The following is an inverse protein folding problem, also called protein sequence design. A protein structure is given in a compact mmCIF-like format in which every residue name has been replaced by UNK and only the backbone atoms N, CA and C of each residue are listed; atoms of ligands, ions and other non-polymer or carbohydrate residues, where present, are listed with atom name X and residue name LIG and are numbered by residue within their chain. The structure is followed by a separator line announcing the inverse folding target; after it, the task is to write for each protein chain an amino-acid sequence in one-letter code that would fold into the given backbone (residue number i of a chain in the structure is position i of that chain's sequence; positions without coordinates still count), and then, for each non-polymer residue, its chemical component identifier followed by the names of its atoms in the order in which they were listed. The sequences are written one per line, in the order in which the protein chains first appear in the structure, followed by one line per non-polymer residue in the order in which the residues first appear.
data_IF_901099019533
#
_entry.id   IF_901099019533
#
_cell.length_a   1.000
_cell.length_b   1.000
_cell.length_c   1.000
_cell.angle_alpha   90.00
_cell.angle_beta   90.00
_cell.angle_gamma   90.00
#
_symmetry.space_group_name_H-M   'P 1'
#
loop_
_entity.id
_entity.type
_entity.pdbx_description
1 polymer ?
#
# COMPACT_ATOMS: atom_id res chain seq x y z
N UNK A 1 27.47 20.03 2.25
CA UNK A 1 26.28 20.62 2.47
C UNK A 1 25.87 21.71 1.58
N UNK A 2 24.99 21.77 0.64
CA UNK A 2 23.30 22.03 1.12
C UNK A 2 22.20 21.79 0.78
N UNK A 3 21.44 21.54 2.03
CA UNK A 3 20.30 21.40 2.11
C UNK A 3 19.13 20.82 1.07
N UNK A 4 18.81 19.30 2.09
CA UNK A 4 17.84 18.80 1.61
C UNK A 4 16.70 19.04 2.14
N UNK A 5 16.62 19.93 2.07
CA UNK A 5 15.64 20.85 2.78
C UNK A 5 14.16 21.79 1.71
N UNK A 6 14.35 21.66 0.42
CA UNK A 6 13.67 22.28 -0.62
C UNK A 6 12.87 21.17 -1.95
N UNK A 7 12.21 19.83 -1.42
CA UNK A 7 11.62 19.43 -1.72
C UNK A 7 9.99 19.16 -1.09
N UNK A 8 9.47 19.81 0.18
CA UNK A 8 8.80 20.06 0.87
C UNK A 8 7.81 21.43 0.94
N UNK A 9 7.94 22.46 0.13
CA UNK A 9 7.81 23.69 0.00
C UNK A 9 7.00 24.38 -0.62
N UNK A 10 6.94 23.53 -1.87
CA UNK A 10 6.85 23.97 -3.19
C UNK A 10 5.52 23.48 -3.15
N UNK A 11 4.20 23.86 -2.51
CA UNK A 11 2.66 23.97 -2.27
C UNK A 11 2.25 25.22 -3.07
N UNK A 12 2.25 24.18 -4.22
CA UNK A 12 2.00 25.87 -5.57
C UNK A 12 0.52 26.56 -5.30
N UNK A 13 0.53 27.82 -5.58
CA UNK A 13 -0.78 28.48 -5.48
C UNK A 13 -1.96 28.48 -5.88
N UNK A 14 -1.66 27.29 -7.06
CA UNK A 14 -2.76 26.76 -8.07
C UNK A 14 -3.56 25.91 -7.19
N UNK A 15 -3.36 24.90 -6.08
CA UNK A 15 -3.99 23.95 -4.82
C UNK A 15 -4.58 24.77 -3.81
N UNK A 16 -4.64 26.43 -3.17
CA UNK A 16 -5.55 27.15 -2.83
C UNK A 16 -6.47 27.60 -3.73
N UNK A 17 -6.51 28.06 -4.99
CA UNK A 17 -7.35 28.18 -6.06
C UNK A 17 -8.34 26.88 -6.18
N UNK A 18 -7.52 26.00 -6.58
CA UNK A 18 -8.29 24.83 -7.38
C UNK A 18 -9.24 24.09 -5.80
N UNK A 19 -8.87 24.31 -4.58
CA UNK A 19 -9.38 23.87 -3.27
C UNK A 19 -11.13 24.38 -3.25
N UNK A 20 -11.16 25.90 -3.43
CA UNK A 20 -12.52 26.23 -3.75
C UNK A 20 -13.81 26.05 -4.79
N UNK A 21 -12.96 24.96 -6.15
CA UNK A 21 -13.50 24.25 -6.89
C UNK A 21 -13.84 23.28 -7.21
N UNK A 22 -13.29 22.36 -5.84
CA UNK A 22 -12.94 20.63 -6.10
C UNK A 22 -14.71 20.34 -6.23
N UNK A 23 -15.28 19.28 -7.15
CA UNK A 23 -16.49 18.88 -7.36
C UNK A 23 -16.70 18.09 -5.98
N UNK A 24 -17.98 18.10 -5.68
CA UNK A 24 -18.79 17.16 -4.50
C UNK A 24 -19.73 16.82 -5.07
N UNK A 25 -20.29 15.48 -4.34
CA UNK A 25 -21.61 14.89 -4.84
C UNK A 25 -22.64 14.71 -3.89
N UNK A 26 -23.68 14.66 -3.73
CA UNK A 26 -24.62 14.46 -2.45
C UNK A 26 -24.28 12.87 -2.34
N UNK A 27 -23.67 12.77 -1.73
CA UNK A 27 -23.02 11.22 -1.07
C UNK A 27 -21.47 10.95 -1.20
N UNK A 28 -20.81 11.67 -1.74
CA UNK A 28 -19.23 11.90 -1.69
C UNK A 28 -18.81 13.15 -1.25
N UNK A 29 -18.71 13.63 -0.81
CA UNK A 29 -18.00 14.94 0.50
C UNK A 29 -16.52 14.70 0.49
N UNK A 30 -15.92 15.80 -0.25
CA UNK A 30 -14.42 15.65 0.58
C UNK A 30 -13.46 15.23 1.65
N UNK A 31 -14.32 14.98 2.59
CA UNK A 31 -13.78 14.46 3.67
C UNK A 31 -13.95 12.61 3.41
N UNK A 32 -14.82 12.82 2.64
CA UNK A 32 -14.92 10.92 2.47
C UNK A 32 -14.13 10.49 1.01
N UNK A 33 -13.89 11.66 0.11
CA UNK A 33 -13.40 11.22 -1.02
C UNK A 33 -11.80 11.77 -0.53
N UNK A 34 -11.09 12.16 0.70
CA UNK A 34 -9.87 11.88 1.52
C UNK A 34 -9.59 10.87 2.16
N UNK A 35 -10.86 10.48 2.87
CA UNK A 35 -10.95 9.01 3.58
C UNK A 35 -10.38 8.14 2.45
N UNK A 36 -11.48 8.07 1.33
CA UNK A 36 -10.98 6.94 0.30
C UNK A 36 -9.65 7.17 -0.25
N UNK A 37 -9.15 7.78 -0.71
CA UNK A 37 -7.61 7.90 -1.38
C UNK A 37 -7.06 7.72 -0.06
N UNK A 38 -7.03 7.42 1.23
CA UNK A 38 -6.00 7.36 2.25
C UNK A 38 -6.44 5.63 2.73
N UNK A 39 -7.41 4.76 2.31
CA UNK A 39 -7.85 3.39 2.26
C UNK A 39 -7.20 2.86 1.05
N UNK A 40 -7.40 3.39 -0.08
CA UNK A 40 -7.03 3.28 -1.00
C UNK A 40 -5.31 3.11 -0.82
N UNK A 41 -4.30 3.90 -0.74
CA UNK A 41 -3.30 3.86 -0.74
C UNK A 41 -2.96 3.35 0.66
N UNK A 42 -3.66 2.28 1.59
CA UNK A 42 -3.03 1.59 2.84
C UNK A 42 -3.28 -0.02 2.07
N UNK A 43 -4.12 0.13 1.21
CA UNK A 43 -4.45 -1.79 0.39
C UNK A 43 -4.37 -1.78 -1.22
N UNK A 44 -4.43 -0.77 -1.62
CA UNK A 44 -4.29 -0.62 -3.09
C UNK A 44 -5.69 -1.42 -3.87
N UNK A 45 -6.91 -1.90 -2.72
CA UNK A 45 -8.39 -2.47 -3.46
C UNK A 45 -9.19 -1.38 -3.19
N UNK A 46 -9.57 -0.78 -4.90
CA UNK A 46 -11.13 0.33 -4.99
C UNK A 46 -12.22 -0.47 -4.06
N UNK A 47 -12.37 -1.77 -4.32
CA UNK A 47 -14.07 -2.28 -3.83
C UNK A 47 -13.92 -2.17 -2.15
N UNK A 48 -12.61 -2.10 -1.25
CA UNK A 48 -12.43 -2.14 -0.18
C UNK A 48 -12.61 -0.48 0.64
N UNK A 49 -11.99 0.30 -0.36
CA UNK A 49 -11.73 2.20 -0.27
C UNK A 49 -13.11 2.40 -0.38
N UNK A 50 -13.73 1.90 -1.09
CA UNK A 50 -15.37 2.02 -1.24
C UNK A 50 -16.26 1.90 -0.54
N UNK A 51 -16.17 0.91 0.10
CA UNK A 51 -16.61 0.11 1.32
C UNK A 51 -16.42 0.97 2.55
N UNK A 52 -15.20 0.72 2.84
CA UNK A 52 -14.65 1.70 4.17
C UNK A 52 -15.65 3.35 4.13
N UNK A 53 -15.31 3.80 2.84
CA UNK A 53 -16.38 5.26 2.69
C UNK A 53 -17.47 4.87 2.79
N UNK A 54 -18.27 3.80 2.50
CA UNK A 54 -19.63 3.69 2.45
C UNK A 54 -20.74 4.69 1.09
N UNK A 55 -18.85 4.62 0.06
CA UNK A 55 -19.79 4.60 -1.23
C UNK A 55 -19.65 3.73 -2.44
N UNK A 56 -20.84 3.71 -3.78
CA UNK A 56 -19.83 3.12 -4.60
C UNK A 56 -19.26 3.24 -5.59
N UNK A 57 -18.61 1.98 -6.07
CA UNK A 57 -17.00 2.61 -6.85
C UNK A 57 -17.53 3.17 -7.98
N UNK A 58 -18.98 3.05 -8.44
CA UNK A 58 -19.65 3.76 -9.70
C UNK A 58 -19.12 5.17 -9.47
N UNK A 59 -19.64 5.82 -7.69
CA UNK A 59 -19.14 7.33 -7.49
C UNK A 59 -17.82 7.37 -7.23
N UNK A 60 -17.22 6.39 -7.03
CA UNK A 60 -15.34 6.66 -7.07
C UNK A 60 -14.85 7.47 -8.28
N UNK A 61 -15.21 6.35 -9.08
CA UNK A 61 -15.18 6.48 -10.74
C UNK A 61 -15.19 7.58 -11.01
N UNK A 62 -16.60 8.00 -11.08
CA UNK A 62 -17.21 9.12 -11.80
C UNK A 62 -16.42 10.26 -11.02
N UNK A 63 -15.83 10.85 -9.78
CA UNK A 63 -15.42 11.41 -8.91
C UNK A 63 -13.72 11.63 -9.86
N UNK A 64 -13.77 10.47 -10.48
CA UNK A 64 -11.69 10.07 -11.04
C UNK A 64 -12.29 10.84 -12.04
N UNK A 65 -13.11 10.80 -12.81
CA UNK A 65 -12.96 11.30 -14.52
C UNK A 65 -13.91 12.88 -14.21
N UNK A 66 -14.36 13.45 -12.83
CA UNK A 66 -14.70 14.87 -12.84
C UNK A 66 -13.84 15.69 -12.51
N UNK A 67 -12.91 15.06 -11.35
CA UNK A 67 -11.91 16.00 -11.14
C UNK A 67 -10.33 15.66 -11.03
N UNK A 68 -9.74 16.12 -11.31
CA UNK A 68 -7.98 16.01 -11.98
C UNK A 68 -7.27 15.94 -10.69
N UNK A 69 -8.12 16.52 -9.79
CA UNK A 69 -6.71 16.19 -8.46
C UNK A 69 -6.80 15.17 -7.75
N UNK A 70 -8.33 14.69 -7.69
CA UNK A 70 -8.72 13.29 -7.67
C UNK A 70 -8.30 11.88 -8.02
N UNK A 71 -7.54 12.32 -9.50
CA UNK A 71 -7.48 11.21 -10.10
C UNK A 71 -5.60 11.27 -9.80
N UNK A 72 -5.41 12.07 -9.95
CA UNK A 72 -3.76 12.50 -9.56
C UNK A 72 -3.46 11.73 -8.01
N UNK A 73 -4.08 12.22 -7.19
CA UNK A 73 -4.35 11.32 -5.69
C UNK A 73 -4.62 9.91 -6.37
N UNK A 74 -5.44 9.52 -6.88
CA UNK A 74 -5.87 8.37 -6.96
C UNK A 74 -4.80 7.00 -7.11
N UNK A 75 -4.02 8.01 -8.38
CA UNK A 75 -2.64 7.31 -9.33
C UNK A 75 -1.82 7.25 -8.06
N UNK A 76 -1.31 8.66 -7.71
CA UNK A 76 -0.30 8.13 -6.16
C UNK A 76 -1.01 7.33 -5.10
N UNK A 77 -1.86 6.85 -5.23
CA UNK A 77 -2.62 6.54 -3.62
C UNK A 77 -2.31 4.91 -4.35
N UNK A 78 -2.20 4.49 -5.55
CA UNK A 78 -1.65 3.05 -6.08
C UNK A 78 -0.68 3.30 -5.86
N UNK A 79 0.42 3.55 -6.35
CA UNK A 79 1.69 3.52 -6.06
C UNK A 79 2.27 3.48 -4.30
N UNK A 80 1.47 4.48 -3.46
CA UNK A 80 1.77 3.90 -2.31
C UNK A 80 1.38 2.81 -1.58
N UNK A 81 0.28 2.35 -2.13
CA UNK A 81 0.13 0.76 -1.63
C UNK A 81 0.41 -0.33 -2.38
N UNK A 82 1.43 0.07 -3.33
CA UNK A 82 2.00 -0.98 -4.21
C UNK A 82 2.91 -1.95 -3.04
N UNK A 83 4.04 -1.47 -2.33
CA UNK A 83 4.64 -3.11 -1.23
C UNK A 83 3.62 -3.59 -0.90
N UNK A 84 2.16 -3.31 -0.46
CA UNK A 84 1.25 -4.29 -0.19
C UNK A 84 -0.09 -5.12 -0.68
N UNK A 85 0.17 -4.11 -2.22
CA UNK A 85 -0.20 -5.54 -2.93
C UNK A 85 0.41 -6.31 -3.77
N UNK A 86 1.94 -5.77 -3.34
CA UNK A 86 2.89 -6.65 -4.01
C UNK A 86 3.22 -7.87 -2.86
N UNK A 87 3.13 -7.78 -1.60
CA UNK A 87 3.12 -8.74 -0.50
C UNK A 87 1.74 -9.67 -1.08
N UNK A 88 0.57 -9.31 -1.23
CA UNK A 88 -1.03 -9.76 -1.56
C UNK A 88 -0.79 -10.67 -2.79
N UNK A 89 0.40 -10.28 -3.65
CA UNK A 89 0.40 -10.96 -5.06
C UNK A 89 1.54 -11.90 -4.79
N UNK A 90 2.84 -11.79 -3.70
CA UNK A 90 3.50 -13.14 -3.43
C UNK A 90 2.98 -14.78 -2.55
N UNK A 91 2.50 -13.76 -1.91
CA UNK A 91 1.11 -14.70 -1.43
C UNK A 91 0.56 -15.84 -2.12
N UNK A 92 -0.51 -14.92 -3.17
CA UNK A 92 -1.05 -15.71 -3.91
C UNK A 92 -0.51 -16.88 -4.96
N UNK A 93 0.58 -16.01 -5.39
CA UNK A 93 1.94 -16.86 -6.18
C UNK A 93 2.62 -18.02 -5.73
N UNK A 94 2.67 -18.18 -4.33
CA UNK A 94 3.86 -18.97 -3.41
C UNK A 94 2.66 -19.89 -2.76
N UNK A 95 1.35 -19.45 -2.14
CA UNK A 95 0.36 -20.37 -1.64
C UNK A 95 -0.85 -20.72 -2.64
N UNK A 96 -0.95 -20.28 -3.71
CA UNK A 96 -2.06 -20.16 -4.47
C UNK A 96 -3.53 -19.55 -3.78
N UNK A 97 -4.60 -19.86 -4.77
CA UNK A 97 -5.60 -19.52 -4.14
C UNK A 97 -7.23 -20.53 -3.64
N UNK A 98 -7.67 -20.56 -3.13
CA UNK A 98 -8.48 -21.58 -2.52
C UNK A 98 -9.83 -20.92 -3.54
N UNK A 99 -10.09 -22.17 -4.23
CA UNK A 99 -11.49 -22.81 -5.00
C UNK A 99 -12.43 -23.54 -4.65
N UNK A 100 -13.68 -23.10 -4.19
CA UNK A 100 -14.78 -23.85 -4.09
C UNK A 100 -15.23 -24.78 -5.03
N UNK A 101 -15.04 -26.24 -5.01
CA UNK A 101 -15.65 -27.09 -7.05
C UNK A 101 -16.89 -27.11 -6.23
N UNK A 102 -17.85 -26.92 -7.46
CA UNK A 102 -19.23 -26.90 -6.91
C UNK A 102 -19.91 -28.37 -8.16
N UNK A 103 -20.39 -29.12 -7.80
CA UNK A 103 -21.31 -30.15 -9.01
C UNK A 103 -22.70 -30.19 -8.59
N UNK A 104 -23.53 -29.94 -9.19
CA UNK A 104 -25.19 -29.78 -9.60
C UNK A 104 -25.44 -28.66 -7.68
N UNK A 105 -24.44 -27.97 -8.20
CA UNK A 105 -25.31 -26.78 -7.19
C UNK A 105 -24.46 -26.90 -5.70
N UNK A 106 -24.06 -27.97 -5.41
CA UNK A 106 -23.80 -28.24 -4.08
C UNK A 106 -22.22 -28.28 -3.70
N UNK A 107 -21.32 -27.30 -2.94
CA UNK A 107 -20.25 -27.62 -2.58
C UNK A 107 -19.36 -28.67 -2.31
N UNK A 108 -18.55 -29.58 -3.58
CA UNK A 108 -18.45 -30.92 -3.35
C UNK A 108 -16.75 -31.32 -3.04
N UNK A 109 -16.29 -30.06 -3.48
CA UNK A 109 -14.77 -29.99 -2.73
C UNK A 109 -14.32 -28.50 -2.44
N UNK A 110 -12.65 -28.33 -1.54
CA UNK A 110 -12.49 -26.94 -2.19
C UNK A 110 -10.63 -27.55 -3.10
N UNK A 111 -10.74 -26.87 -4.02
CA UNK A 111 -9.15 -26.95 -4.28
C UNK A 111 -7.92 -26.00 -4.20
N UNK A 112 -6.66 -26.25 -3.82
CA UNK A 112 -5.73 -24.52 -4.17
C UNK A 112 -5.45 -24.50 -5.79
N UNK A 113 -5.48 -23.41 -6.11
CA UNK A 113 -5.19 -22.93 -7.62
C UNK A 113 -4.37 -22.28 -7.57
N UNK A 114 -2.86 -22.62 -8.19
CA UNK A 114 -1.69 -21.64 -8.49
C UNK A 114 -1.76 -21.18 -10.16
N UNK A 115 -1.15 -19.51 -9.73
CA UNK A 115 -1.43 -19.12 -11.35
C UNK A 115 0.10 -18.68 -11.35
N UNK A 116 0.73 -19.41 -12.34
CA UNK A 116 1.84 -19.42 -12.92
C UNK A 116 2.38 -18.10 -13.54
N UNK A 117 1.64 -16.70 -13.59
CA UNK A 117 1.36 -15.48 -14.30
C UNK A 117 1.91 -14.90 -12.74
N UNK A 118 1.39 -15.44 -12.13
CA UNK A 118 1.73 -14.36 -10.30
C UNK A 118 2.91 -14.73 -9.77
N UNK A 119 3.51 -15.77 -10.21
CA UNK A 119 4.88 -16.76 -9.80
C UNK A 119 5.71 -15.95 -10.54
N UNK A 120 5.32 -15.95 -11.96
CA UNK A 120 6.49 -15.13 -12.79
C UNK A 120 6.69 -13.47 -12.67
N UNK A 121 5.84 -13.27 -12.14
CA UNK A 121 5.58 -11.82 -11.97
C UNK A 121 6.39 -11.51 -10.68
N UNK A 122 6.10 -12.35 -9.41
CA UNK A 122 6.87 -12.17 -8.12
C UNK A 122 8.55 -13.03 -8.33
N UNK A 123 8.74 -13.44 -9.40
CA UNK A 123 10.40 -13.79 -10.17
C UNK A 123 10.98 -12.55 -10.77
N UNK A 124 10.16 -11.91 -11.46
CA UNK A 124 11.03 -11.09 -11.91
C UNK A 124 10.74 -9.50 -10.99
N UNK A 125 10.16 -9.80 -9.65
CA UNK A 125 10.51 -8.55 -8.99
C UNK A 125 11.94 -9.22 -8.30
N UNK A 126 11.81 -10.32 -7.58
CA UNK A 126 12.72 -11.10 -7.37
C UNK A 126 14.36 -10.40 -8.11
N UNK A 127 14.35 -10.94 -9.31
CA UNK A 127 15.23 -10.54 -10.56
C UNK A 127 15.56 -9.16 -10.35
N UNK A 128 14.55 -8.18 -10.03
CA UNK A 128 15.23 -6.48 -9.77
C UNK A 128 15.77 -6.48 -8.83
N UNK A 129 15.80 -7.01 -7.61
CA UNK A 129 16.10 -7.21 -6.32
C UNK A 129 17.26 -7.65 -6.21
N UNK A 130 17.89 -8.76 -7.09
CA UNK A 130 19.40 -9.57 -7.51
C UNK A 130 20.18 -8.12 -8.48
N UNK A 131 19.38 -7.06 -8.94
CA UNK A 131 19.92 -5.89 -9.40
C UNK A 131 21.12 -5.04 -8.01
N UNK A 132 20.20 -4.90 -7.02
CA UNK A 132 20.12 -4.20 -5.98
C UNK A 132 22.07 -4.39 -5.78
N UNK A 133 22.85 -3.58 -5.98
CA UNK A 133 24.36 -4.54 -5.42
C UNK A 133 24.28 -4.91 -3.63
N UNK A 134 23.39 -3.33 -3.10
CA UNK A 134 23.63 -3.80 -1.55
C UNK A 134 23.13 -5.00 -1.19
N UNK A 135 21.89 -5.72 -2.13
CA UNK A 135 21.28 -6.62 -1.82
C UNK A 135 21.85 -7.79 -1.92
N UNK A 136 22.67 -8.41 -3.10
CA UNK A 136 23.88 -9.25 -4.16
C UNK A 136 24.99 -8.97 -2.93
N UNK A 137 25.15 -8.40 -2.20
CA UNK A 137 26.19 -8.23 -1.60
C UNK A 137 26.30 -8.59 0.35
N UNK A 138 24.87 -8.32 0.45
CA UNK A 138 24.13 -8.64 1.73
C UNK A 138 23.78 -10.36 1.88
N UNK A 139 24.03 -10.91 0.82
CA UNK A 139 23.80 -12.71 0.75
C UNK A 139 25.07 -12.96 0.48
N UNK A 140 26.76 -12.44 0.70
CA UNK A 140 27.80 -13.07 1.33
C UNK A 140 28.03 -13.14 2.38
N UNK A 141 27.97 -14.19 3.30
CA UNK A 141 28.33 -14.04 4.92
C UNK A 141 26.61 -14.00 5.20
N UNK A 142 25.37 -14.38 4.66
CA UNK A 142 23.98 -13.77 5.09
C UNK A 142 23.63 -14.88 6.28
N UNK A 143 24.31 -15.93 6.45
CA UNK A 143 24.23 -16.96 7.73
C UNK A 143 25.09 -16.24 8.83
N UNK A 144 26.16 -15.64 8.82
CA UNK A 144 26.91 -15.08 9.87
C UNK A 144 26.34 -13.59 10.10
N UNK A 145 25.88 -13.20 9.38
CA UNK A 145 25.08 -11.47 9.62
C UNK A 145 23.96 -12.04 10.35
N UNK A 146 23.26 -13.10 10.38
CA UNK A 146 21.91 -13.80 10.71
C UNK A 146 22.47 -14.07 12.24
N UNK A 147 23.66 -14.56 12.53
CA UNK A 147 24.11 -15.24 13.90
C UNK A 147 24.22 -13.58 14.46
N UNK A 148 24.93 -12.61 13.81
CA UNK A 148 25.08 -11.52 14.44
C UNK A 148 23.91 -11.14 15.15
N UNK A 149 22.90 -10.75 14.73
CA UNK A 149 21.82 -10.31 14.66
C UNK A 149 20.99 -10.95 15.85
N UNK A 150 20.79 -12.30 15.82
CA UNK A 150 20.62 -13.21 16.71
C UNK A 150 20.98 -13.42 17.94
N UNK A 151 22.83 -12.85 18.15
CA UNK A 151 23.29 -12.51 19.40
C UNK A 151 23.72 -11.28 19.77
N UNK A 152 22.37 -10.55 18.95
CA UNK A 152 22.31 -8.84 19.40
C UNK A 152 22.17 -8.88 20.48
N UNK A 153 22.73 -7.86 21.48
CA UNK A 153 22.92 -7.59 23.39
C UNK A 153 21.43 -7.65 23.50
N UNK A 154 20.43 -7.71 24.26
CA UNK A 154 18.99 -7.61 24.75
C UNK A 154 19.04 -6.03 24.73
N UNK A 155 17.93 -5.70 24.09
CA UNK A 155 18.30 -3.78 23.98
C UNK A 155 17.79 -3.54 25.35
N UNK A 156 18.91 -2.67 25.64
CA UNK A 156 18.90 -2.48 27.31
C UNK A 156 17.61 -1.11 27.07
N UNK A 157 16.54 -1.84 28.22
CA UNK A 157 15.54 -1.02 28.40
C UNK A 157 15.32 0.24 27.46
N UNK A 158 14.75 0.17 26.64
CA UNK A 158 14.06 0.88 25.46
C UNK A 158 12.98 2.28 26.51
N UNK A 159 13.17 2.12 27.95
CA UNK A 159 12.83 3.91 28.16
C UNK A 159 12.17 4.69 27.69
N UNK A 160 11.05 4.67 26.52
CA UNK A 160 10.75 5.88 26.59
C UNK A 160 11.06 6.86 27.69
N UNK A 161 11.89 7.89 27.77
CA UNK A 161 11.67 8.98 28.37
C UNK A 161 10.66 9.62 28.20
N UNK A 162 9.61 9.78 29.20
CA UNK A 162 8.10 9.94 29.56
C UNK A 162 9.19 11.45 29.86
N UNK A 163 8.81 12.38 28.59
CA UNK A 163 9.29 13.63 29.12
C UNK A 163 7.64 14.40 29.25
N UNK A 164 7.08 14.75 30.66
CA UNK A 164 6.58 15.82 30.79
C UNK A 164 5.40 15.87 30.10
N UNK A 165 4.17 14.94 30.37
CA UNK A 165 3.02 15.65 30.33
C UNK A 165 3.08 16.45 32.03
N UNK A 166 3.36 17.56 31.55
CA UNK A 166 3.07 18.90 32.96
C UNK A 166 1.44 18.77 32.70
N UNK A 167 0.79 18.10 33.81
CA UNK A 167 -0.34 18.61 34.63
C UNK A 167 -0.18 20.34 35.03
N UNK A 168 -1.41 20.79 34.29
CA UNK A 168 -1.41 21.89 34.75
C UNK A 168 -2.25 22.82 34.33
#
# INVERSE_FOLDING_TARGET
MPQTSDRAQNFSPVLAQAREQLPTSKGFPRKLQAQFLRVLAQWGNVREAARAVGVSRSAAYRMRRECLLFSELWDAALLCARPQVEEVLADRALNGTQETVFYHGEEVATRTRYDSRLLLAHLGRLDRLEQDRRVVEATYGFDQQLEVLGDAPERGEWAPERGELATE
#
